data_IF_049961980307
#
_entry.id   IF_049961980307
#
_cell.length_a   1.000
_cell.length_b   1.000
_cell.length_c   1.000
_cell.angle_alpha   90.00
_cell.angle_beta   90.00
_cell.angle_gamma   90.00
#
_symmetry.space_group_name_H-M   'P 1'
#
loop_
_entity.id
_entity.type
_entity.pdbx_description
1 polymer ?
#
# COMPACT_ATOMS: atom_id res chain seq x y z
N UNK A 1 -1.13 -9.61 14.61
CA UNK A 1 -1.07 -9.64 13.06
C UNK A 1 -0.32 -9.00 12.63
N UNK A 2 0.69 -9.49 11.76
CA UNK A 2 1.58 -9.15 10.86
C UNK A 2 1.34 -8.51 9.37
N UNK A 3 1.89 -8.00 8.24
CA UNK A 3 2.03 -6.79 7.37
C UNK A 3 1.28 -7.90 6.01
N UNK A 4 1.77 -9.11 6.05
CA UNK A 4 0.86 -10.41 5.35
C UNK A 4 -0.31 -10.75 5.27
N UNK A 5 -0.76 -11.12 6.79
CA UNK A 5 -1.66 -11.40 7.00
C UNK A 5 -3.08 -10.40 7.23
N UNK A 6 -2.18 -8.77 6.92
CA UNK A 6 -3.51 -7.75 6.94
C UNK A 6 -3.70 -7.55 4.81
N UNK A 7 -2.44 -8.01 4.59
CA UNK A 7 -2.68 -7.42 3.14
C UNK A 7 -4.07 -8.65 2.75
N UNK A 8 -3.81 -10.21 3.40
CA UNK A 8 -4.02 -11.28 2.82
C UNK A 8 -5.59 -11.06 3.48
N UNK A 9 -6.19 -10.00 4.26
CA UNK A 9 -7.75 -9.86 4.94
C UNK A 9 -7.58 -9.15 3.82
N UNK A 10 -7.30 -8.31 3.62
CA UNK A 10 -7.59 -7.09 3.21
C UNK A 10 -8.90 -6.93 2.08
N UNK A 11 -9.78 -6.41 2.09
CA UNK A 11 -11.41 -6.37 0.82
C UNK A 11 -11.17 -5.48 -0.07
N UNK A 12 -10.58 -5.60 -1.09
CA UNK A 12 -10.77 -4.86 -2.37
C UNK A 12 -11.81 -4.48 -2.52
N UNK A 13 -12.11 -2.84 -2.65
CA UNK A 13 -13.09 -1.50 -3.26
C UNK A 13 -13.58 -1.90 -4.16
N UNK A 14 -12.66 -2.28 -5.41
CA UNK A 14 -12.80 -2.64 -7.48
C UNK A 14 -11.99 -3.50 -7.69
N UNK A 15 -12.24 -4.37 -8.74
CA UNK A 15 -11.04 -4.42 -9.85
C UNK A 15 -9.83 -4.14 -9.78
N UNK A 16 -9.51 -2.97 -9.49
CA UNK A 16 -8.09 -2.45 -9.80
C UNK A 16 -7.23 -3.08 -8.53
N UNK A 17 -7.36 -2.62 -7.15
CA UNK A 17 -7.32 -3.12 -5.69
C UNK A 17 -7.64 -5.00 -5.74
N UNK A 18 -8.38 -5.72 -6.36
CA UNK A 18 -8.03 -7.30 -6.56
C UNK A 18 -7.29 -7.54 -7.15
N UNK A 19 -6.52 -6.75 -8.60
CA UNK A 19 -5.32 -7.37 -9.01
C UNK A 19 -4.01 -6.62 -7.90
N UNK A 20 -4.20 -5.95 -7.31
CA UNK A 20 -2.77 -4.80 -7.05
C UNK A 20 -2.64 -6.05 -5.74
N UNK A 21 -4.06 -6.21 -4.94
CA UNK A 21 -3.67 -7.56 -4.20
C UNK A 21 -3.09 -8.66 -4.26
N UNK A 22 -3.45 -9.36 -5.73
CA UNK A 22 -3.01 -10.32 -6.21
C UNK A 22 -1.42 -10.47 -6.07
N UNK A 23 -0.58 -8.95 -7.32
CA UNK A 23 0.36 -8.70 -7.54
C UNK A 23 1.22 -8.41 -6.26
N UNK A 24 0.69 -8.03 -5.36
CA UNK A 24 1.31 -7.31 -3.83
C UNK A 24 1.89 -9.42 -3.46
N UNK A 25 0.42 -10.09 -2.89
CA UNK A 25 1.26 -10.85 -2.87
C UNK A 25 1.95 -11.87 -3.11
N UNK A 26 1.61 -11.82 -4.46
CA UNK A 26 2.63 -12.79 -5.13
C UNK A 26 4.28 -12.33 -4.83
N UNK A 27 4.61 -10.93 -4.69
CA UNK A 27 6.11 -10.54 -4.46
C UNK A 27 6.95 -10.39 -3.20
N UNK A 28 5.57 -10.32 -2.45
CA UNK A 28 5.56 -10.76 -1.11
C UNK A 28 6.15 -12.11 -0.78
N UNK A 29 5.83 -13.27 -1.76
CA UNK A 29 6.01 -14.64 -1.74
C UNK A 29 7.28 -14.65 -1.83
N UNK A 30 7.86 -13.73 -3.18
CA UNK A 30 9.18 -14.05 -3.74
C UNK A 30 10.42 -13.15 -3.54
N UNK A 31 9.96 -12.01 -2.74
CA UNK A 31 10.68 -11.14 -2.12
C UNK A 31 10.80 -11.16 -0.47
N UNK A 32 12.04 -11.49 0.09
CA UNK A 32 11.82 -11.58 1.99
C UNK A 32 12.42 -9.77 1.68
N UNK A 33 12.76 -9.26 1.63
CA UNK A 33 13.06 -7.83 1.19
C UNK A 33 12.41 -7.04 0.72
N UNK A 34 11.34 -6.91 0.29
CA UNK A 34 10.10 -6.46 -0.01
C UNK A 34 10.01 -4.71 0.65
N UNK A 35 10.04 -4.84 2.15
CA UNK A 35 9.99 -3.85 2.80
C UNK A 35 11.35 -3.13 2.63
N UNK A 36 12.29 -3.01 2.14
CA UNK A 36 13.49 -2.40 1.87
C UNK A 36 13.72 -1.83 0.44
N UNK A 37 14.35 -0.98 0.30
CA UNK A 37 14.80 -0.66 -0.94
C UNK A 37 15.94 -0.94 -1.66
N UNK A 38 16.67 -1.87 -0.93
CA UNK A 38 17.62 -2.89 -1.98
C UNK A 38 17.05 -4.02 -2.38
N UNK A 39 15.25 -4.37 -2.37
CA UNK A 39 14.48 -4.48 -3.88
C UNK A 39 14.46 -3.73 -5.44
N UNK A 40 15.55 -4.17 -6.19
CA UNK A 40 15.69 -3.96 -7.15
C UNK A 40 14.37 -3.51 -8.14
N UNK A 41 13.19 -4.19 -7.95
CA UNK A 41 11.90 -4.30 -8.63
C UNK A 41 10.95 -3.07 -7.98
N UNK A 42 10.44 -3.69 -6.75
CA UNK A 42 9.42 -2.64 -6.43
C UNK A 42 9.75 -3.33 -4.33
N UNK A 43 9.40 -2.37 -3.66
CA UNK A 43 9.38 -1.89 -2.13
C UNK A 43 7.95 -1.49 -1.65
N UNK A 44 7.94 -1.91 -0.66
CA UNK A 44 6.22 -1.55 0.21
C UNK A 44 6.52 -0.18 0.43
N UNK A 45 5.57 0.69 0.09
CA UNK A 45 5.04 2.10 0.52
C UNK A 45 4.03 2.19 1.32
N UNK A 46 3.78 3.58 2.15
CA UNK A 46 2.65 3.91 2.75
C UNK A 46 2.71 5.16 2.52
N UNK A 47 1.25 5.59 2.30
CA UNK A 47 -0.06 6.97 2.20
C UNK A 47 -0.42 7.33 3.23
N UNK A 48 -0.36 8.36 3.70
CA UNK A 48 -1.61 8.58 4.75
C UNK A 48 -2.38 9.05 3.93
N UNK A 49 -4.16 8.97 4.23
CA UNK A 49 -5.19 9.32 3.73
C UNK A 49 -5.72 10.00 5.01
N UNK A 50 -5.37 11.64 5.39
CA UNK A 50 -5.56 12.43 6.63
C UNK A 50 -6.81 13.36 6.10
N UNK A 51 -7.54 13.02 6.81
CA UNK A 51 -8.91 13.94 6.82
C UNK A 51 -9.14 14.72 8.21
N UNK A 52 -9.77 15.91 8.30
CA UNK A 52 -10.34 16.98 9.17
C UNK A 52 -11.13 16.24 9.91
N UNK A 53 -11.71 16.51 11.11
CA UNK A 53 -12.82 15.16 12.28
C UNK A 53 -14.28 15.66 11.32
N UNK A 54 -14.73 16.52 10.77
CA UNK A 54 -16.04 17.02 9.73
C UNK A 54 -15.80 15.54 8.21
N UNK A 55 -14.55 15.38 8.03
CA UNK A 55 -14.36 14.34 6.99
C UNK A 55 -14.56 14.75 5.76
N UNK A 56 -14.65 16.55 5.71
CA UNK A 56 -14.91 17.66 4.23
C UNK A 56 -13.70 17.69 3.42
N UNK A 57 -12.43 17.65 4.36
CA UNK A 57 -11.47 18.04 3.77
C UNK A 57 -10.11 17.20 3.53
N UNK A 58 -9.32 16.98 2.88
CA UNK A 58 -7.85 16.08 2.78
C UNK A 58 -6.57 16.97 2.70
N UNK A 59 -5.98 16.24 3.68
CA UNK A 59 -4.67 16.85 3.77
C UNK A 59 -3.62 16.64 2.54
N UNK A 60 -3.57 17.49 1.84
CA UNK A 60 -2.10 17.44 0.45
C UNK A 60 -1.03 18.52 0.57
N UNK A 61 0.16 17.72 0.42
CA UNK A 61 1.15 18.11 0.26
C UNK A 61 1.17 19.07 -0.95
N UNK A 62 1.90 20.54 -1.29
CA UNK A 62 2.29 20.94 -3.10
C UNK A 62 3.32 20.69 -2.99
N UNK A 63 4.02 20.27 -3.93
CA UNK A 63 5.56 19.55 -4.52
C UNK A 63 5.24 20.92 -4.99
N UNK A 64 6.65 21.64 -4.65
CA UNK A 64 6.98 22.56 -5.20
C UNK A 64 8.65 22.53 -6.01
N UNK A 65 8.91 21.46 -6.97
CA UNK A 65 10.00 21.21 -7.31
C UNK A 65 10.25 21.98 -9.03
#
# INVERSE_FOLDING_TARGET
MNMREKIELYKPFNEQEERDKELILEYMAENPNIFLRESRLAHMTASAWIVNKERTKVLMVYHNI
#
